data_IF_094571537866
#
_entry.id   IF_094571537866
#
_cell.length_a   1.000
_cell.length_b   1.000
_cell.length_c   1.000
_cell.angle_alpha   90.00
_cell.angle_beta   90.00
_cell.angle_gamma   90.00
#
_symmetry.space_group_name_H-M   'P 1'
#
loop_
_entity.id
_entity.type
_entity.pdbx_description
1 polymer ?
#
# COMPACT_ATOMS: atom_id res chain seq x y z
N UNK A 1 58.10 -29.13 24.24
CA UNK A 1 56.22 -28.92 24.66
C UNK A 1 56.02 -27.92 24.79
N UNK A 2 55.84 -26.74 23.83
CA UNK A 2 55.03 -25.41 23.98
C UNK A 2 53.98 -25.76 23.67
N UNK A 3 53.15 -25.24 24.43
CA UNK A 3 51.26 -25.33 24.65
C UNK A 3 51.05 -23.93 24.23
N UNK A 4 50.72 -23.79 23.00
CA UNK A 4 49.72 -22.42 22.96
C UNK A 4 48.78 -22.35 23.04
N UNK A 5 48.17 -21.08 23.66
CA UNK A 5 47.01 -20.85 24.53
C UNK A 5 45.93 -20.97 23.33
N UNK A 6 44.83 -21.03 24.09
CA UNK A 6 43.60 -21.52 23.10
C UNK A 6 42.81 -19.63 22.97
N UNK A 7 43.03 -18.87 22.85
CA UNK A 7 42.39 -17.56 22.82
C UNK A 7 43.20 -17.02 21.71
N UNK A 8 43.84 -17.04 21.07
CA UNK A 8 44.92 -16.95 20.01
C UNK A 8 44.32 -17.69 18.55
N UNK A 9 43.96 -19.11 19.14
CA UNK A 9 42.87 -19.81 18.15
C UNK A 9 41.56 -19.56 17.53
N UNK A 10 41.04 -18.88 18.68
CA UNK A 10 39.46 -18.24 18.60
C UNK A 10 39.18 -17.09 18.14
N UNK A 11 40.40 -16.07 18.22
CA UNK A 11 41.08 -14.55 17.60
C UNK A 11 41.09 -14.97 15.69
N UNK A 12 41.70 -16.42 15.77
CA UNK A 12 42.46 -16.70 14.10
C UNK A 12 41.66 -17.01 13.64
N UNK A 13 40.77 -18.20 14.31
CA UNK A 13 39.49 -18.34 13.29
C UNK A 13 38.00 -17.23 13.00
N UNK A 14 37.67 -16.65 14.22
CA UNK A 14 36.93 -15.08 13.81
C UNK A 14 37.73 -14.53 12.38
N UNK A 15 39.14 -14.46 12.21
CA UNK A 15 39.81 -13.65 11.37
C UNK A 15 39.72 -14.60 9.70
N UNK A 16 39.86 -15.98 9.76
CA UNK A 16 39.42 -16.41 8.78
C UNK A 16 37.79 -16.81 8.33
N UNK A 17 36.82 -16.54 9.41
CA UNK A 17 35.77 -16.70 8.79
C UNK A 17 34.83 -15.35 8.13
N UNK A 18 35.83 -14.38 8.51
CA UNK A 18 35.15 -13.14 7.92
C UNK A 18 34.94 -13.45 6.32
N UNK A 19 35.87 -13.43 5.84
CA UNK A 19 35.90 -13.68 4.17
C UNK A 19 34.62 -14.81 3.53
N UNK A 20 34.13 -15.92 4.20
CA UNK A 20 33.44 -16.91 4.27
C UNK A 20 32.46 -16.31 4.53
N UNK A 21 31.87 -15.75 5.75
CA UNK A 21 30.82 -15.40 6.05
C UNK A 21 30.13 -14.13 5.15
N UNK A 22 30.99 -13.08 4.76
CA UNK A 22 30.93 -12.57 3.61
C UNK A 22 30.46 -12.92 2.33
N UNK A 23 31.34 -13.74 2.10
CA UNK A 23 30.90 -14.47 0.33
C UNK A 23 29.53 -15.47 1.01
N UNK A 24 28.88 -15.81 1.59
CA UNK A 24 27.72 -16.65 2.12
C UNK A 24 26.82 -15.70 2.23
N UNK A 25 26.86 -14.47 2.69
CA UNK A 25 25.79 -13.12 2.55
C UNK A 25 25.75 -12.49 1.41
N UNK A 26 26.70 -12.65 0.46
CA UNK A 26 26.85 -11.76 -0.80
C UNK A 26 25.84 -12.82 -1.50
N UNK A 27 26.29 -14.21 -1.80
CA UNK A 27 25.47 -15.45 -2.34
C UNK A 27 24.18 -15.26 -1.84
N UNK A 28 23.79 -14.99 -0.48
CA UNK A 28 22.33 -15.48 0.07
C UNK A 28 21.46 -13.82 -0.64
N UNK A 29 21.96 -12.77 -0.42
CA UNK A 29 22.08 -11.67 -1.14
C UNK A 29 21.56 -11.55 -2.46
N UNK A 30 22.75 -12.14 -3.63
CA UNK A 30 22.57 -12.87 -4.94
C UNK A 30 21.58 -13.46 -5.07
N UNK A 31 21.37 -14.47 -4.63
CA UNK A 31 19.58 -15.29 -4.58
C UNK A 31 18.49 -14.61 -4.31
N UNK A 32 18.49 -13.71 -3.16
CA UNK A 32 17.51 -13.39 -2.74
C UNK A 32 17.08 -12.12 -3.82
N UNK A 33 18.29 -11.23 -4.41
CA UNK A 33 17.95 -10.31 -5.84
C UNK A 33 17.26 -11.09 -6.93
N UNK A 34 17.78 -12.63 -7.27
CA UNK A 34 17.21 -12.55 -8.35
C UNK A 34 15.99 -13.88 -8.25
N UNK A 35 15.35 -14.33 -7.12
CA UNK A 35 14.54 -14.70 -7.08
C UNK A 35 13.46 -13.26 -6.61
N UNK A 36 13.49 -11.99 -6.21
CA UNK A 36 12.65 -10.96 -6.58
C UNK A 36 12.87 -10.29 -8.09
N UNK A 37 13.50 -10.29 -8.64
CA UNK A 37 13.47 -10.21 -9.79
C UNK A 37 12.68 -11.28 -10.77
N UNK A 38 13.20 -12.66 -10.73
CA UNK A 38 11.88 -13.60 -10.95
C UNK A 38 10.50 -13.46 -10.93
N UNK A 39 10.17 -12.98 -9.61
CA UNK A 39 9.02 -12.55 -9.09
C UNK A 39 8.40 -11.74 -9.81
N UNK A 40 8.89 -10.44 -10.03
CA UNK A 40 9.14 -9.40 -10.73
C UNK A 40 8.32 -9.89 -12.10
N UNK A 41 9.16 -10.79 -12.71
CA UNK A 41 8.91 -10.75 -14.47
C UNK A 41 7.63 -11.67 -13.93
N UNK A 42 7.78 -12.72 -13.36
CA UNK A 42 6.47 -13.17 -13.14
C UNK A 42 4.88 -12.68 -13.10
N UNK A 43 4.75 -11.08 -12.32
CA UNK A 43 4.26 -10.61 -12.26
C UNK A 43 3.77 -9.33 -13.25
N UNK A 44 4.71 -9.02 -14.24
CA UNK A 44 4.61 -8.17 -15.31
C UNK A 44 3.86 -8.87 -16.26
N UNK A 45 5.25 -9.92 -16.95
CA UNK A 45 5.39 -10.44 -18.86
C UNK A 45 6.38 -11.29 -18.54
N UNK A 46 6.08 -12.89 -18.46
CA UNK A 46 7.05 -13.58 -18.27
C UNK A 46 7.93 -13.70 -19.36
N UNK A 47 7.49 -13.37 -20.89
CA UNK A 47 7.90 -13.49 -22.33
C UNK A 47 8.96 -12.55 -21.98
N UNK A 48 9.13 -11.50 -21.03
CA UNK A 48 10.75 -10.96 -20.21
C UNK A 48 11.73 -11.69 -20.27
N UNK A 49 11.71 -12.94 -19.82
CA UNK A 49 12.47 -13.91 -19.67
C UNK A 49 13.99 -14.33 -21.22
N UNK A 50 13.00 -14.07 -22.06
CA UNK A 50 13.79 -14.15 -23.45
C UNK A 50 14.65 -13.41 -23.93
N UNK A 51 14.43 -12.11 -23.09
CA UNK A 51 15.46 -10.79 -23.33
C UNK A 51 16.74 -10.83 -22.90
N UNK A 52 17.92 -10.56 -23.95
CA UNK A 52 19.07 -11.07 -23.19
C UNK A 52 19.33 -9.95 -21.76
N UNK A 53 20.00 -10.57 -21.22
CA UNK A 53 20.29 -9.65 -19.67
C UNK A 53 19.54 -9.41 -19.04
N UNK A 54 18.44 -10.05 -18.82
CA UNK A 54 17.04 -9.17 -18.51
C UNK A 54 16.94 -9.75 -16.73
N UNK A 55 17.89 -9.96 -16.10
CA UNK A 55 18.16 -9.96 -14.37
C UNK A 55 19.18 -8.79 -14.23
N UNK A 56 20.31 -9.11 -14.97
CA UNK A 56 21.53 -7.70 -15.07
C UNK A 56 20.55 -6.77 -15.26
N UNK A 57 19.51 -6.35 -15.82
CA UNK A 57 18.70 -4.97 -16.17
C UNK A 57 17.69 -4.45 -15.28
N UNK A 58 17.30 -5.42 -14.78
CA UNK A 58 16.60 -5.35 -13.36
C UNK A 58 17.11 -5.43 -11.95
N UNK A 59 18.17 -5.85 -12.31
CA UNK A 59 18.90 -6.21 -10.47
C UNK A 59 19.19 -4.70 -10.12
N UNK A 60 19.59 -3.80 -10.35
CA UNK A 60 19.60 -2.32 -9.86
C UNK A 60 18.26 -1.92 -9.62
N UNK A 61 16.99 -1.86 -10.12
CA UNK A 61 15.72 -1.17 -10.18
C UNK A 61 15.09 -2.44 -8.65
N UNK A 62 15.40 -3.89 -8.88
CA UNK A 62 14.90 -4.70 -7.96
C UNK A 62 15.75 -3.92 -6.16
N UNK A 63 17.55 -4.35 -6.76
CA UNK A 63 17.90 -3.93 -5.24
C UNK A 63 17.89 -2.29 -4.41
N UNK A 64 17.37 -1.25 -5.73
CA UNK A 64 16.94 0.51 -4.94
C UNK A 64 15.49 -0.21 -3.83
N UNK A 65 14.27 -0.84 -4.84
CA UNK A 65 12.92 -0.95 -4.42
C UNK A 65 13.57 -1.73 -2.59
N UNK A 66 14.37 -2.55 -2.82
CA UNK A 66 14.20 -3.03 -1.55
C UNK A 66 15.02 -2.37 -0.69
N UNK A 67 16.07 -1.25 -0.84
CA UNK A 67 16.29 -0.15 0.27
C UNK A 67 15.81 0.56 0.24
N UNK A 68 14.85 0.67 -0.62
CA UNK A 68 13.69 1.82 -0.32
C UNK A 68 12.52 0.69 0.40
N UNK A 69 12.34 0.25 0.72
CA UNK A 69 11.31 -0.40 1.34
C UNK A 69 12.11 -0.75 3.35
N UNK A 70 13.65 -0.83 3.07
CA UNK A 70 13.89 -0.96 4.25
C UNK A 70 14.04 0.18 4.92
N UNK A 71 14.51 1.66 4.15
CA UNK A 71 13.96 3.09 4.27
C UNK A 71 12.51 3.23 5.43
N UNK A 72 11.87 2.76 4.72
CA UNK A 72 10.06 3.01 4.72
C UNK A 72 9.79 2.25 5.92
N UNK A 73 10.09 0.85 6.43
CA UNK A 73 9.88 0.02 7.66
C UNK A 73 11.00 1.26 8.93
N UNK A 74 11.67 1.46 8.57
CA UNK A 74 12.75 2.39 9.70
C UNK A 74 12.08 3.84 10.31
N UNK A 75 11.19 3.88 8.78
CA UNK A 75 10.34 5.23 9.33
C UNK A 75 9.41 5.13 10.26
N UNK A 76 8.63 4.22 10.06
CA UNK A 76 7.34 3.55 10.71
C UNK A 76 7.42 3.80 11.58
N UNK A 77 6.38 4.82 12.93
CA UNK A 77 6.07 5.48 14.14
C UNK A 77 6.01 4.21 15.01
N UNK A 78 6.25 4.12 16.41
CA UNK A 78 5.98 2.79 17.20
C UNK A 78 6.91 2.22 17.48
N UNK A 79 7.10 1.52 18.71
CA UNK A 79 5.75 0.39 18.98
C UNK A 79 4.90 1.19 19.56
N UNK A 80 3.27 1.18 19.61
CA UNK A 80 2.46 1.77 20.56
C UNK A 80 1.61 0.94 21.18
N UNK A 81 1.71 1.03 22.82
CA UNK A 81 0.79 -0.02 23.06
C UNK A 81 -0.23 0.06 23.07
N UNK A 82 -1.09 -1.32 22.64
CA UNK A 82 -2.75 -1.25 22.21
C UNK A 82 -3.13 -1.95 23.78
N UNK A 83 -3.50 -1.22 24.63
CA UNK A 83 -4.16 -1.71 26.24
C UNK A 83 -5.40 -1.36 25.99
N UNK A 84 -6.29 -2.27 26.10
CA UNK A 84 -7.55 -2.27 26.41
C UNK A 84 -8.01 -1.15 27.91
N UNK A 85 -6.98 -1.39 28.80
CA UNK A 85 -7.44 -0.75 30.03
C UNK A 85 -6.84 0.46 29.88
N UNK A 86 -6.35 1.21 28.82
CA UNK A 86 -5.68 2.47 29.02
C UNK A 86 -6.80 3.21 27.67
N UNK A 87 -7.77 2.62 27.52
CA UNK A 87 -8.36 2.72 25.74
C UNK A 87 -9.02 4.47 25.96
N UNK A 88 -9.97 4.20 27.65
CA UNK A 88 -10.09 5.82 28.13
C UNK A 88 -9.38 6.87 28.61
N UNK A 89 -7.99 6.65 28.91
CA UNK A 89 -7.25 7.87 28.96
C UNK A 89 -6.05 7.74 28.16
N UNK A 90 -5.93 7.05 26.80
CA UNK A 90 -5.02 7.55 26.17
C UNK A 90 -5.85 7.81 25.00
N UNK A 91 -5.53 9.57 24.43
CA UNK A 91 -5.82 9.66 23.34
C UNK A 91 -6.16 9.28 21.93
N UNK A 92 -4.48 8.30 21.90
CA UNK A 92 -4.41 8.10 20.36
C UNK A 92 -5.66 6.64 20.68
N UNK A 93 -5.57 5.72 21.33
CA UNK A 93 -6.30 4.66 21.32
C UNK A 93 -8.03 5.06 20.96
N UNK A 94 -8.26 6.20 21.60
CA UNK A 94 -10.02 6.64 21.81
C UNK A 94 -10.02 7.34 20.26
N UNK A 95 -8.85 8.04 19.73
CA UNK A 95 -8.93 8.28 18.45
C UNK A 95 -9.25 7.14 17.37
N UNK A 96 -8.24 6.02 17.23
CA UNK A 96 -8.37 4.96 16.34
C UNK A 96 -9.50 4.31 16.75
N UNK A 97 -9.77 3.53 17.70
CA UNK A 97 -10.90 2.80 18.48
C UNK A 97 -12.14 3.49 18.52
N UNK A 98 -12.86 3.30 18.60
CA UNK A 98 -14.34 3.83 18.77
C UNK A 98 -15.42 3.28 19.96
N UNK A 99 -14.59 2.09 20.36
CA UNK A 99 -15.31 1.66 21.58
C UNK A 99 -13.83 0.51 21.27
N UNK A 100 -13.58 -0.24 23.06
CA UNK A 100 -12.93 -1.20 23.33
C UNK A 100 -12.70 -2.22 22.68
N UNK A 101 -14.19 -2.82 22.25
CA UNK A 101 -14.42 -4.13 21.57
C UNK A 101 -14.29 -3.84 20.17
N UNK A 102 -13.95 -2.92 19.41
CA UNK A 102 -12.84 -2.82 18.30
C UNK A 102 -11.29 -2.97 18.38
N UNK A 103 -11.06 -2.71 19.34
CA UNK A 103 -9.73 -3.22 20.07
C UNK A 103 -9.33 -4.85 19.85
N UNK A 104 -10.23 -4.90 20.40
CA UNK A 104 -10.17 -6.84 21.02
C UNK A 104 -10.25 -7.52 19.47
N UNK A 105 -11.01 -6.94 18.81
CA UNK A 105 -11.63 -7.23 17.70
C UNK A 105 -10.38 -7.39 16.37
N UNK A 106 -10.07 -6.12 16.27
CA UNK A 106 -8.43 -6.05 15.46
C UNK A 106 -7.38 -6.80 15.56
N UNK A 107 -6.93 -7.33 17.21
CA UNK A 107 -6.24 -8.21 17.79
C UNK A 107 -6.49 -9.33 17.14
N UNK A 108 -7.66 -9.90 17.50
CA UNK A 108 -8.24 -11.59 17.29
C UNK A 108 -8.20 -10.89 15.57
N UNK A 109 -7.70 -10.40 14.55
CA UNK A 109 -7.43 -10.85 13.35
C UNK A 109 -7.10 -11.75 13.23
N UNK A 110 -7.12 -11.99 11.80
CA UNK A 110 -7.01 -13.77 10.96
C UNK A 110 -5.22 -13.78 11.12
N UNK A 111 -4.50 -12.79 10.74
CA UNK A 111 -2.77 -12.71 10.85
C UNK A 111 -2.87 -13.22 11.85
N UNK A 112 -3.09 -12.21 13.57
CA UNK A 112 -2.72 -12.82 14.21
C UNK A 112 -3.02 -14.28 14.95
N UNK A 113 -4.16 -14.55 14.78
CA UNK A 113 -5.16 -16.35 15.27
C UNK A 113 -3.85 -16.84 14.15
N UNK A 114 -3.56 -16.71 13.14
CA UNK A 114 -3.13 -17.43 12.24
C UNK A 114 -1.16 -17.62 13.27
N UNK A 115 -0.75 -16.82 13.26
CA UNK A 115 0.60 -16.61 13.92
C UNK A 115 0.63 -17.27 15.22
N UNK A 116 -0.03 -17.38 16.18
CA UNK A 116 -0.66 -17.64 17.39
C UNK A 116 -1.25 -19.42 17.26
N UNK A 117 -1.44 -19.76 16.16
CA UNK A 117 -1.53 -21.08 16.05
C UNK A 117 -0.07 -21.91 15.37
N UNK A 118 0.83 -21.18 14.71
CA UNK A 118 1.65 -21.40 13.76
C UNK A 118 2.84 -21.46 15.07
N UNK A 119 2.58 -20.64 16.31
CA UNK A 119 3.73 -20.36 17.17
C UNK A 119 3.06 -20.50 18.63
N UNK A 120 2.49 -22.09 18.80
CA UNK A 120 1.86 -22.21 20.37
C UNK A 120 2.60 -22.55 21.27
N UNK A 121 4.32 -22.76 20.53
CA UNK A 121 5.52 -22.65 21.93
C UNK A 121 6.19 -21.98 22.51
N UNK A 122 6.00 -20.63 21.22
CA UNK A 122 6.57 -19.34 21.25
C UNK A 122 6.00 -19.07 23.42
N UNK A 123 7.05 -18.69 24.25
CA UNK A 123 7.01 -18.15 25.77
C UNK A 123 6.66 -16.64 25.81
N UNK A 124 6.67 -16.31 24.29
CA UNK A 124 6.59 -14.04 24.72
C UNK A 124 5.82 -13.96 24.96
N UNK A 125 5.74 -12.72 26.11
CA UNK A 125 4.47 -12.44 26.48
C UNK A 125 3.71 -10.90 26.23
N UNK A 126 4.57 -10.20 25.22
CA UNK A 126 4.19 -9.47 24.67
C UNK A 126 4.24 -10.00 22.86
N UNK A 127 3.45 -9.25 21.62
CA UNK A 127 3.81 -9.45 20.67
C UNK A 127 3.39 -7.84 19.98
N UNK A 128 4.12 -8.04 19.02
CA UNK A 128 4.50 -6.95 17.96
C UNK A 128 4.07 -6.80 16.71
N UNK A 129 3.14 -5.94 16.25
CA UNK A 129 2.25 -5.89 14.94
C UNK A 129 2.49 -4.98 14.29
N UNK A 130 2.27 -4.55 12.86
CA UNK A 130 2.05 -3.63 12.16
C UNK A 130 0.49 -2.88 11.78
N UNK A 131 0.34 -2.08 12.18
CA UNK A 131 -1.33 -1.72 12.48
C UNK A 131 -1.14 -0.71 11.35
N UNK A 132 -2.63 -1.21 10.44
CA UNK A 132 -3.13 -0.17 9.01
C UNK A 132 -4.57 -0.06 9.76
N UNK A 133 -4.94 1.25 8.97
CA UNK A 133 -5.81 2.01 9.40
C UNK A 133 -6.62 3.13 8.49
N UNK A 134 -7.67 2.93 7.85
CA UNK A 134 -8.05 3.85 7.12
C UNK A 134 -8.46 5.05 7.29
N UNK A 135 -8.05 6.66 7.40
CA UNK A 135 -8.31 7.31 7.87
C UNK A 135 -9.47 7.95 7.05
N UNK A 136 -10.59 8.03 7.64
CA UNK A 136 -11.58 8.82 7.05
C UNK A 136 -12.58 10.68 7.93
N UNK A 137 -12.69 11.37 7.07
CA UNK A 137 -13.34 12.59 7.44
C UNK A 137 -14.78 12.20 7.57
N UNK A 138 -15.83 13.29 8.37
CA UNK A 138 -16.90 13.20 8.34
C UNK A 138 -17.55 14.32 8.48
N UNK A 139 -17.73 15.10 7.62
CA UNK A 139 -18.55 16.35 7.81
C UNK A 139 -20.43 16.18 8.43
N UNK A 140 -20.39 16.89 9.88
CA UNK A 140 -22.10 16.78 10.19
C UNK A 140 -21.94 17.96 10.57
N UNK A 141 -23.55 17.93 10.87
CA UNK A 141 -23.83 19.46 12.01
C UNK A 141 -23.84 19.43 13.28
N UNK A 142 -23.10 19.96 14.26
CA UNK A 142 -23.17 19.88 15.52
C UNK A 142 -23.25 21.21 16.50
N UNK A 143 -23.19 21.03 17.26
CA UNK A 143 -23.39 22.35 18.39
C UNK A 143 -22.01 22.94 18.87
N UNK A 144 -21.94 24.06 18.25
CA UNK A 144 -20.16 25.08 19.23
C UNK A 144 -20.74 26.15 20.34
N UNK A 145 -20.11 26.31 21.52
CA UNK A 145 -20.26 27.41 22.00
C UNK A 145 -18.90 28.09 21.62
N UNK A 146 -19.69 29.57 21.63
CA UNK A 146 -19.11 30.74 20.92
C UNK A 146 -18.74 32.06 21.93
N UNK A 147 -17.87 31.92 22.83
CA UNK A 147 -17.83 32.60 23.96
C UNK A 147 -18.72 32.11 24.70
N UNK A 148 -20.27 33.16 24.99
CA UNK A 148 -21.11 32.49 26.05
C UNK A 148 -22.24 31.94 25.37
N UNK A 149 -22.21 31.77 23.73
CA UNK A 149 -23.91 31.56 23.43
C UNK A 149 -23.38 30.12 22.68
N UNK A 150 -24.50 29.29 22.70
CA UNK A 150 -24.51 27.90 22.21
C UNK A 150 -25.11 28.71 20.52
N UNK A 151 -24.03 27.89 19.19
CA UNK A 151 -24.77 28.18 17.61
C UNK A 151 -24.81 26.49 17.95
N UNK A 152 -26.17 26.49 17.24
CA UNK A 152 -26.34 25.33 16.59
C UNK A 152 -26.48 25.53 14.73
N UNK A 153 -26.38 23.78 14.70
CA UNK A 153 -25.67 23.97 13.04
C UNK A 153 -24.62 24.21 12.36
N UNK A 154 -23.35 23.93 13.32
CA UNK A 154 -22.04 24.47 12.86
C UNK A 154 -21.33 23.39 12.19
N UNK A 155 -21.14 23.67 10.75
CA UNK A 155 -20.52 22.35 9.70
C UNK A 155 -19.06 22.19 10.54
N UNK A 156 -19.09 20.74 11.42
CA UNK A 156 -17.67 20.25 11.96
C UNK A 156 -17.40 18.93 11.14
N UNK A 157 -16.16 18.68 11.11
CA UNK A 157 -15.33 17.34 10.59
C UNK A 157 -14.90 16.61 11.65
N UNK A 158 -15.53 15.06 11.34
CA UNK A 158 -14.76 14.79 12.43
C UNK A 158 -13.57 13.65 11.70
N UNK A 159 -12.57 12.99 12.48
CA UNK A 159 -11.66 12.00 12.22
C UNK A 159 -11.97 10.86 12.90
N UNK A 160 -12.02 10.08 11.92
CA UNK A 160 -12.12 8.40 12.85
C UNK A 160 -11.54 7.56 11.56
N UNK A 161 -11.13 6.49 12.15
CA UNK A 161 -10.44 5.40 11.39
C UNK A 161 -11.36 4.18 10.87
N UNK A 162 -11.10 3.23 10.11
CA UNK A 162 -11.84 2.94 9.59
C UNK A 162 -10.61 1.37 8.88
N UNK A 163 -11.28 0.26 9.06
CA UNK A 163 -10.38 -0.59 8.18
C UNK A 163 -9.17 -1.59 8.70
N UNK A 164 -9.31 -1.37 10.59
CA UNK A 164 -8.25 -1.51 11.01
C UNK A 164 -8.02 -2.97 11.36
N UNK A 165 -6.83 -3.06 10.92
CA UNK A 165 -6.42 -4.62 10.91
C UNK A 165 -4.83 -4.62 11.08
N UNK A 166 -4.71 -5.72 12.15
CA UNK A 166 -3.01 -6.39 12.38
C UNK A 166 -2.46 -6.64 10.67
N UNK A 167 -1.34 -6.05 9.97
CA UNK A 167 -1.20 -6.79 8.79
C UNK A 167 0.07 -7.95 8.80
N UNK A 168 1.06 -7.82 9.99
CA UNK A 168 2.48 -8.23 10.43
C UNK A 168 2.28 -8.31 11.82
N UNK A 169 2.81 -9.60 11.63
CA UNK A 169 2.53 -9.92 13.64
C UNK A 169 3.86 -10.56 13.37
N UNK A 170 4.41 -10.29 14.90
CA UNK A 170 6.05 -10.92 15.62
C UNK A 170 5.86 -11.06 17.09
N UNK A 171 6.82 -12.02 17.68
CA UNK A 171 6.96 -12.38 19.15
C UNK A 171 8.52 -11.09 19.20
N UNK A 172 8.98 -10.63 18.30
CA UNK A 172 10.47 -9.84 18.34
C UNK A 172 9.90 -8.49 17.63
N UNK A 173 10.17 -7.30 17.81
CA UNK A 173 10.42 -6.11 16.94
C UNK A 173 11.30 -6.16 15.67
N UNK A 174 12.72 -6.83 15.65
CA UNK A 174 13.56 -6.79 14.61
C UNK A 174 12.86 -7.90 13.55
N UNK A 175 12.30 -8.80 14.41
CA UNK A 175 11.83 -10.02 13.18
C UNK A 175 10.83 -9.74 12.81
N UNK A 176 9.77 -8.62 13.31
CA UNK A 176 8.35 -7.73 12.39
C UNK A 176 9.27 -6.96 11.59
N UNK A 177 10.04 -6.01 12.02
CA UNK A 177 10.75 -5.31 10.62
C UNK A 177 11.60 -6.04 9.81
N UNK A 178 12.09 -7.29 10.01
CA UNK A 178 12.48 -8.50 8.93
C UNK A 178 11.60 -8.64 7.93
N UNK A 179 9.68 -9.37 8.40
CA UNK A 179 9.06 -9.44 8.10
C UNK A 179 8.50 -9.32 7.53
N UNK A 180 7.92 -7.51 7.24
CA UNK A 180 7.96 -6.53 6.56
C UNK A 180 8.48 -6.33 5.08
N UNK A 181 9.51 -6.66 5.56
CA UNK A 181 11.01 -6.31 3.96
C UNK A 181 10.28 -6.65 2.55
N UNK A 182 10.17 -8.03 2.44
CA UNK A 182 9.31 -8.24 1.11
C UNK A 182 8.17 -8.21 0.95
N UNK A 183 6.72 -8.02 1.93
CA UNK A 183 5.49 -7.65 1.58
C UNK A 183 5.59 -5.89 1.26
N UNK A 184 6.43 -5.42 2.11
CA UNK A 184 6.81 -3.70 1.32
C UNK A 184 7.06 -3.71 -0.17
N UNK A 185 8.57 -4.51 -0.68
CA UNK A 185 8.96 -4.64 -1.43
C UNK A 185 7.96 -5.03 -2.65
N UNK A 186 7.42 -5.90 -2.40
CA UNK A 186 6.03 -6.70 -2.80
C UNK A 186 4.73 -5.61 -3.62
N UNK A 187 5.04 -4.76 -2.39
CA UNK A 187 3.94 -4.11 -2.55
C UNK A 187 4.19 -2.92 -4.25
N UNK A 188 5.33 -2.16 -3.86
CA UNK A 188 5.71 -1.10 -4.45
C UNK A 188 6.27 -1.70 -5.72
N UNK A 189 6.34 -2.99 -6.03
CA UNK A 189 6.41 -3.55 -7.37
C UNK A 189 4.94 -3.70 -7.73
N UNK A 190 4.00 -3.90 -7.17
CA UNK A 190 2.61 -4.15 -7.74
C UNK A 190 1.77 -2.54 -7.95
N UNK A 191 2.14 -1.59 -6.94
CA UNK A 191 2.25 -0.28 -7.43
C UNK A 191 2.31 0.19 -8.89
N UNK A 192 4.22 -0.36 -8.78
CA UNK A 192 4.19 0.32 -10.46
C UNK A 192 4.20 -0.52 -11.28
N UNK A 193 3.98 -1.47 -11.60
CA UNK A 193 3.30 -2.29 -12.27
C UNK A 193 1.36 -2.01 -12.58
N UNK A 194 1.08 -1.32 -11.38
CA UNK A 194 -0.34 -1.27 -11.93
C UNK A 194 -0.53 -0.21 -12.84
N UNK A 195 0.52 0.88 -12.75
CA UNK A 195 0.64 2.08 -13.73
C UNK A 195 0.89 1.77 -15.08
N UNK A 196 1.54 0.48 -15.32
CA UNK A 196 1.29 -0.11 -16.51
C UNK A 196 -0.09 -0.04 -16.63
N UNK A 197 -0.44 -0.81 -16.48
CA UNK A 197 -2.17 -1.64 -16.58
C UNK A 197 -2.69 -0.10 -16.73
N UNK A 198 -2.87 0.61 -16.33
CA UNK A 198 -3.48 1.97 -16.21
C UNK A 198 -2.89 2.26 -17.88
N UNK A 199 -1.65 2.14 -18.21
CA UNK A 199 -1.10 2.98 -19.55
C UNK A 199 -2.01 2.16 -20.93
N UNK A 200 -2.03 0.98 -20.47
CA UNK A 200 -2.62 -0.18 -21.23
C UNK A 200 -4.01 -0.03 -21.52
N UNK A 201 -4.64 0.69 -20.22
CA UNK A 201 -6.29 0.54 -19.93
C UNK A 201 -6.64 1.79 -20.95
N UNK A 202 -6.05 2.58 -20.62
CA UNK A 202 -5.63 4.03 -21.62
C UNK A 202 -5.97 4.05 -23.13
N UNK A 203 -4.91 3.01 -23.49
CA UNK A 203 -4.75 2.71 -24.94
C UNK A 203 -5.74 2.30 -25.43
N UNK A 204 -6.54 0.95 -24.70
CA UNK A 204 -7.48 0.29 -25.07
C UNK A 204 -8.97 1.78 -24.97
N UNK A 205 -9.17 2.53 -24.10
CA UNK A 205 -10.04 3.24 -23.68
C UNK A 205 -9.76 4.08 -25.59
N UNK A 206 -8.15 4.86 -26.19
CA UNK A 206 -8.49 5.51 -27.13
C UNK A 206 -8.55 4.61 -28.22
N UNK A 207 -8.53 3.45 -28.50
CA UNK A 207 -8.80 2.59 -29.95
C UNK A 207 -10.18 2.35 -29.82
N UNK A 208 -10.89 2.21 -28.72
CA UNK A 208 -12.54 1.99 -29.09
C UNK A 208 -12.98 3.16 -28.87
N UNK A 209 -12.70 4.66 -28.50
CA UNK A 209 -12.84 6.01 -29.28
C UNK A 209 -12.75 6.25 -30.50
N UNK A 210 -12.01 5.98 -31.15
CA UNK A 210 -10.80 6.31 -32.36
C UNK A 210 -12.25 5.20 -33.28
N UNK A 211 -12.24 3.78 -32.98
CA UNK A 211 -13.27 3.02 -33.77
C UNK A 211 -14.80 3.79 -33.77
N UNK A 212 -15.33 4.11 -32.66
CA UNK A 212 -16.78 4.58 -32.49
C UNK A 212 -16.92 5.98 -33.21
N UNK A 213 -15.74 6.73 -33.31
CA UNK A 213 -15.68 8.03 -33.71
C UNK A 213 -15.31 7.98 -35.42
N UNK A 214 -14.98 6.58 -35.99
CA UNK A 214 -14.86 6.24 -37.55
C UNK A 214 -15.98 5.95 -37.69
N UNK A 215 -16.94 4.91 -36.67
CA UNK A 215 -18.11 4.30 -37.62
C UNK A 215 -18.95 5.52 -37.25
N UNK A 216 -19.08 6.01 -36.32
CA UNK A 216 -19.71 7.72 -36.85
C UNK A 216 -19.59 8.21 -38.25
N UNK A 217 -18.21 8.31 -38.37
CA UNK A 217 -18.10 9.02 -39.88
C UNK A 217 -18.73 8.18 -40.49
N UNK A 218 -18.94 7.29 -40.97
CA UNK A 218 -19.07 6.38 -42.27
C UNK A 218 -20.48 6.42 -42.02
N UNK A 219 -20.94 6.39 -41.01
CA UNK A 219 -22.70 6.59 -40.81
C UNK A 219 -23.47 7.75 -41.89
N UNK A 220 -22.04 9.14 -40.93
CA UNK A 220 -22.83 10.28 -41.63
C UNK A 220 -22.30 10.95 -42.59
N UNK A 221 -21.27 9.92 -43.33
CA UNK A 221 -20.99 10.01 -45.14
C UNK A 221 -21.49 8.72 -45.48
N UNK A 222 -22.41 8.41 -45.71
CA UNK A 222 -22.49 7.45 -47.00
C UNK A 222 -22.17 7.77 -48.13
N UNK A 223 -21.77 6.71 -48.80
CA UNK A 223 -20.90 6.66 -50.25
C UNK A 223 -21.90 7.58 -51.18
N UNK A 224 -21.46 8.66 -52.26
CA UNK A 224 -22.07 9.30 -52.71
C UNK A 224 -22.91 8.79 -53.72
N UNK A 225 -23.66 7.43 -54.22
CA UNK A 225 -24.43 6.80 -54.78
C UNK A 225 -26.31 7.68 -54.86
N UNK A 226 -26.11 8.35 -53.55
CA UNK A 226 -27.99 8.71 -53.87
C UNK A 226 -27.76 10.13 -53.62
N UNK A 227 -28.72 10.47 -55.38
CA UNK A 227 -28.27 11.97 -55.44
C UNK A 227 -28.95 13.03 -54.53
N UNK A 228 -29.91 12.88 -53.59
CA UNK A 228 -30.65 13.15 -53.35
C UNK A 228 -31.50 13.87 -52.00
N UNK A 229 -30.58 13.94 -50.88
CA UNK A 229 -31.02 15.04 -49.83
C UNK A 229 -29.89 16.32 -49.47
N UNK A 230 -30.64 17.52 -49.58
CA UNK A 230 -30.99 18.34 -49.22
C UNK A 230 -29.66 19.06 -48.95
N UNK A 231 -29.46 20.65 -49.29
CA UNK A 231 -28.38 21.50 -49.26
C UNK A 231 -28.16 22.13 -47.96
N UNK A 232 -29.38 22.35 -46.94
CA UNK A 232 -29.31 22.46 -45.58
C UNK A 232 -28.44 21.54 -44.75
N UNK A 233 -29.41 20.50 -45.00
CA UNK A 233 -28.41 19.00 -44.27
C UNK A 233 -26.92 18.78 -44.45
N UNK A 234 -26.66 18.77 -45.91
CA UNK A 234 -25.53 18.95 -46.21
C UNK A 234 -24.19 20.44 -45.24
N UNK A 235 -24.65 21.15 -44.97
CA UNK A 235 -23.81 22.00 -44.00
C UNK A 235 -23.61 21.80 -42.89
N UNK A 236 -24.91 20.95 -42.39
CA UNK A 236 -24.59 20.85 -40.82
C UNK A 236 -24.11 19.47 -40.84
N UNK A 237 -23.99 18.76 -41.57
CA UNK A 237 -23.13 17.42 -42.10
C UNK A 237 -21.88 17.79 -42.17
N UNK A 238 -21.40 18.88 -42.72
CA UNK A 238 -20.15 18.98 -43.34
C UNK A 238 -19.75 19.56 -42.33
N UNK A 239 -19.83 20.64 -41.61
CA UNK A 239 -19.77 21.02 -39.84
C UNK A 239 -19.40 19.35 -38.80
N UNK A 240 -20.19 18.92 -38.70
CA UNK A 240 -20.00 17.34 -38.08
C UNK A 240 -19.34 16.66 -38.31
N UNK A 241 -18.96 16.48 -39.42
CA UNK A 241 -17.81 15.83 -39.98
C UNK A 241 -16.52 16.20 -40.12
N UNK A 242 -16.20 17.84 -40.41
CA UNK A 242 -15.21 18.44 -40.01
C UNK A 242 -14.76 18.09 -37.90
N UNK A 243 -16.14 18.40 -37.44
CA UNK A 243 -15.71 18.10 -35.69
C UNK A 243 -15.56 16.57 -35.12
N UNK A 244 -15.91 15.65 -35.96
CA UNK A 244 -15.65 14.10 -36.00
C UNK A 244 -13.85 14.12 -36.54
N UNK A 245 -13.56 14.75 -37.58
CA UNK A 245 -12.38 14.46 -38.12
C UNK A 245 -11.44 14.80 -36.97
N UNK A 246 -11.81 16.02 -36.86
CA UNK A 246 -11.02 17.28 -35.57
C UNK A 246 -10.77 15.81 -34.62
N UNK A 247 -11.68 15.36 -34.02
CA UNK A 247 -11.56 14.62 -33.08
C UNK A 247 -11.03 13.42 -32.74
N UNK A 248 -11.07 12.91 -34.11
CA UNK A 248 -10.44 11.82 -34.71
C UNK A 248 -8.84 11.99 -34.25
N UNK A 249 -8.61 13.18 -35.02
CA UNK A 249 -6.83 13.31 -34.92
C UNK A 249 -6.92 13.61 -34.07
N UNK A 250 -7.33 14.54 -33.14
CA UNK A 250 -7.11 14.74 -31.22
C UNK A 250 -6.53 13.26 -30.72
N UNK A 251 -7.45 12.11 -30.70
CA UNK A 251 -7.39 11.12 -30.45
C UNK A 251 -6.54 9.97 -30.67
N UNK A 252 -6.22 10.15 -32.07
CA UNK A 252 -4.87 9.56 -32.62
C UNK A 252 -3.71 10.27 -31.97
N UNK A 253 -3.50 11.50 -31.83
CA UNK A 253 -2.12 11.57 -31.26
C UNK A 253 -2.41 11.51 -29.72
N UNK A 254 -3.41 11.64 -28.96
CA UNK A 254 -3.63 11.08 -27.55
C UNK A 254 -2.66 9.55 -27.26
N UNK A 255 -3.41 8.31 -28.37
CA UNK A 255 -3.02 7.24 -28.69
C UNK A 255 -1.59 7.16 -28.80
N UNK A 256 -1.51 7.83 -30.06
CA UNK A 256 0.32 8.23 -30.23
C UNK A 256 1.30 8.40 -28.32
N UNK A 257 0.78 9.11 -28.20
CA UNK A 257 1.34 9.52 -26.72
C UNK A 257 1.19 8.25 -25.81
N UNK A 258 -0.35 8.18 -25.41
CA UNK A 258 -0.33 6.54 -24.78
C UNK A 258 0.80 5.61 -25.09
N UNK A 259 0.62 4.85 -26.50
CA UNK A 259 1.55 3.87 -26.80
C UNK A 259 3.38 3.74 -26.57
N UNK A 260 3.90 5.08 -26.05
CA UNK A 260 4.99 5.82 -26.05
C UNK A 260 6.04 4.41 -24.97
N UNK A 261 6.65 3.50 -25.67
CA UNK A 261 6.78 2.29 -24.53
C UNK A 261 6.58 1.50 -24.46
N UNK A 262 5.76 1.60 -25.41
CA UNK A 262 4.75 -0.07 -25.65
C UNK A 262 4.47 -0.81 -27.13
N UNK A 263 5.63 -0.85 -28.14
CA UNK A 263 5.65 -1.12 -29.50
C UNK A 263 6.27 -2.21 -29.57
N UNK A 264 6.85 -2.75 -28.53
CA UNK A 264 7.73 -3.97 -28.74
C UNK A 264 7.63 -4.67 -27.39
N UNK A 265 8.78 -5.60 -27.42
CA UNK A 265 9.13 -6.54 -25.89
C UNK A 265 9.98 -5.56 -25.26
N UNK A 266 11.14 -4.99 -26.02
CA UNK A 266 11.97 -4.84 -25.51
C UNK A 266 11.97 -2.91 -24.94
N UNK A 267 11.13 -2.56 -25.81
CA UNK A 267 10.36 -1.02 -25.07
C UNK A 267 9.57 -1.10 -24.13
N UNK A 268 8.65 -2.37 -23.96
CA UNK A 268 7.94 -2.54 -22.68
C UNK A 268 8.99 -2.65 -21.50
N UNK A 269 9.77 -3.51 -21.78
CA UNK A 269 11.07 -3.67 -20.67
C UNK A 269 11.81 -2.77 -20.28
N UNK A 270 11.89 -1.67 -21.19
CA UNK A 270 12.72 -0.48 -20.48
C UNK A 270 11.49 0.54 -19.58
N UNK A 271 10.31 0.08 -20.54
CA UNK A 271 9.34 0.87 -19.63
C UNK A 271 8.76 0.37 -18.36
N UNK A 272 9.17 -0.74 -18.01
CA UNK A 272 8.73 -1.59 -17.19
C UNK A 272 10.09 -1.19 -15.83
N UNK A 273 10.99 -0.82 -16.44
CA UNK A 273 12.86 -0.52 -15.78
C UNK A 273 12.01 0.92 -15.65
N UNK A 274 11.93 1.97 -15.87
CA UNK A 274 11.57 3.38 -16.02
C UNK A 274 10.36 3.63 -14.66
N UNK A 275 9.64 2.43 -15.19
CA UNK A 275 8.44 2.87 -14.14
C UNK A 275 9.17 2.34 -12.41
N UNK A 276 9.99 1.46 -12.19
CA UNK A 276 10.59 0.95 -10.90
C UNK A 276 11.34 1.70 -10.33
N UNK A 277 12.05 2.60 -11.69
CA UNK A 277 13.41 3.44 -11.04
C UNK A 277 12.87 3.76 -9.92
N UNK A 278 11.54 4.38 -9.69
CA UNK A 278 11.44 5.46 -8.57
C UNK A 278 10.41 4.96 -7.94
N UNK A 279 11.14 4.44 -6.41
CA UNK A 279 9.87 3.68 -5.91
C UNK A 279 9.36 4.52 -5.11
N UNK A 280 9.61 5.56 -4.55
CA UNK A 280 8.95 6.56 -3.69
C UNK A 280 8.12 7.33 -5.12
N UNK A 281 7.68 7.21 -6.05
CA UNK A 281 6.50 7.58 -6.53
C UNK A 281 5.98 6.48 -6.56
N UNK A 282 5.98 5.17 -6.21
CA UNK A 282 4.88 4.32 -5.86
C UNK A 282 4.22 4.41 -4.77
N UNK A 283 4.78 4.47 -3.60
CA UNK A 283 4.88 4.35 -2.75
C UNK A 283 5.43 5.46 -1.44
N UNK A 284 5.21 6.20 -0.89
CA UNK A 284 5.30 7.44 -0.09
C UNK A 284 4.98 7.09 1.65
N UNK A 285 5.61 7.30 2.64
CA UNK A 285 5.60 7.55 3.87
C UNK A 285 5.17 9.36 4.16
N UNK A 286 4.11 9.66 4.47
CA UNK A 286 3.56 11.12 4.92
C UNK A 286 3.60 11.82 6.10
N UNK A 287 4.03 12.77 7.38
CA UNK A 287 3.65 12.66 8.32
C UNK A 287 2.05 13.20 8.13
N UNK A 288 0.82 13.11 8.74
CA UNK A 288 0.13 13.58 8.91
C UNK A 288 -0.61 14.32 10.27
N UNK A 289 0.03 15.58 10.20
CA UNK A 289 -0.25 15.91 11.76
C UNK A 289 -1.94 16.82 11.92
N UNK A 290 -2.66 16.49 12.76
CA UNK A 290 -4.08 16.62 12.89
C UNK A 290 -4.35 17.31 14.12
N UNK A 291 -5.18 18.81 14.37
CA UNK A 291 -5.36 18.92 15.82
C UNK A 291 -7.26 18.81 15.93
N UNK A 292 -6.69 18.21 17.14
CA UNK A 292 -8.48 17.45 17.44
C UNK A 292 -8.67 17.58 18.91
N UNK A 293 -10.40 17.88 19.26
CA UNK A 293 -10.94 17.83 20.71
C UNK A 293 -10.53 16.81 20.79
N UNK A 294 -11.34 16.46 22.04
CA UNK A 294 -11.70 14.99 22.72
C UNK A 294 -12.90 14.06 22.09
N UNK A 295 -13.92 14.95 21.33
CA UNK A 295 -14.74 14.39 20.45
C UNK A 295 -14.63 13.99 19.12
N UNK A 296 -12.65 14.24 18.77
CA UNK A 296 -12.11 13.67 16.99
C UNK A 296 -12.96 14.57 16.42
N UNK A 297 -13.31 15.89 16.75
CA UNK A 297 -13.47 16.86 15.84
C UNK A 297 -12.37 17.83 15.28
N UNK A 298 -11.78 17.57 13.86
CA UNK A 298 -10.52 18.68 13.44
C UNK A 298 -11.12 20.48 14.23
N UNK A 299 -9.81 20.73 14.74
CA UNK A 299 -10.00 22.16 15.24
C UNK A 299 -8.52 22.97 14.37
N UNK A 300 -8.95 24.16 14.46
CA UNK A 300 -7.64 24.97 14.49
C UNK A 300 -6.12 24.88 15.46
N UNK A 301 -5.16 24.91 15.09
CA UNK A 301 -3.91 24.81 15.96
C UNK A 301 -4.00 25.40 17.62
N UNK A 302 -4.57 26.89 16.89
CA UNK A 302 -4.73 27.63 18.44
C UNK A 302 -6.11 27.80 19.04
N UNK A 303 -6.79 26.63 18.87
CA UNK A 303 -8.25 26.12 20.03
C UNK A 303 -7.56 25.48 21.08
N UNK A 304 -8.06 26.41 22.52
CA UNK A 304 -7.13 25.91 23.36
C UNK A 304 -7.88 23.92 23.43
N UNK A 305 -8.71 23.68 22.96
CA UNK A 305 -9.47 22.00 23.16
C UNK A 305 -8.56 21.44 22.27
N UNK A 306 -7.53 22.14 21.35
CA UNK A 306 -7.34 21.13 20.02
C UNK A 306 -5.81 20.31 21.15
N UNK A 307 -5.48 19.15 20.38
CA UNK A 307 -4.33 18.51 20.76
C UNK A 307 -4.06 18.08 19.67
N UNK A 308 -2.58 18.16 19.02
CA UNK A 308 -1.73 17.24 18.07
C UNK A 308 -1.70 15.88 18.16
N UNK A 309 -2.07 15.36 17.20
CA UNK A 309 -1.98 13.85 17.26
C UNK A 309 -1.18 13.43 15.75
N UNK A 310 0.22 13.45 15.58
CA UNK A 310 0.85 12.92 14.74
C UNK A 310 0.72 11.52 13.97
N UNK A 311 0.41 11.41 12.97
CA UNK A 311 -0.12 9.90 12.43
C UNK A 311 1.18 9.45 11.20
N UNK A 312 1.56 8.50 10.77
CA UNK A 312 2.16 8.11 9.17
C UNK A 312 1.45 7.31 8.58
N UNK A 313 0.99 8.25 7.08
CA UNK A 313 0.40 7.63 6.05
C UNK A 313 0.69 7.43 4.78
N UNK A 314 0.82 5.96 4.69
CA UNK A 314 1.16 5.59 3.38
C UNK A 314 0.49 6.32 2.01
N UNK A 315 0.74 6.64 1.27
CA UNK A 315 0.20 7.35 0.16
C UNK A 315 0.96 6.83 -1.46
N UNK A 316 0.06 6.91 -2.51
CA UNK A 316 0.36 6.07 -3.38
C UNK A 316 -0.92 7.11 -4.51
N UNK A 317 -0.27 6.66 -5.91
CA UNK A 317 -1.06 7.48 -6.62
C UNK A 317 -2.49 6.72 -6.95
N UNK A 318 -2.38 5.83 -7.23
CA UNK A 318 -3.44 4.44 -7.59
C UNK A 318 -4.46 3.87 -6.14
N UNK A 319 -3.74 4.12 -5.36
CA UNK A 319 -4.59 3.73 -3.97
C UNK A 319 -5.08 4.70 -2.93
N UNK A 320 -6.28 4.24 -2.30
CA UNK A 320 -6.53 5.52 -1.17
C UNK A 320 -6.15 4.90 0.37
N UNK A 321 -4.72 5.77 0.96
CA UNK A 321 -4.00 6.18 1.67
C UNK A 321 -4.17 5.20 2.91
N UNK A 322 -3.17 4.63 3.73
CA UNK A 322 -3.73 3.95 4.96
C UNK A 322 -2.71 4.72 5.93
N UNK A 323 -3.30 4.95 7.44
CA UNK A 323 -1.97 5.19 8.43
C UNK A 323 -1.83 3.56 8.40
N UNK A 324 0.03 3.77 8.88
CA UNK A 324 0.87 2.76 9.59
C UNK A 324 1.55 2.76 10.75
N UNK A 325 1.57 1.94 11.88
CA UNK A 325 2.29 2.05 12.88
C UNK A 325 2.34 0.79 13.26
N UNK A 326 3.92 0.82 14.09
CA UNK A 326 4.43 -0.42 14.85
C UNK A 326 3.55 -0.30 16.08
N UNK A 327 3.23 -1.16 16.73
CA UNK A 327 2.07 -1.94 18.01
C UNK A 327 2.61 -2.59 18.66
N UNK A 328 2.71 -2.66 19.74
CA UNK A 328 3.12 -3.97 21.14
C UNK A 328 1.47 -4.32 21.56
N UNK A 329 1.45 -5.35 21.57
CA UNK A 329 0.11 -6.01 22.76
C UNK A 329 0.33 -7.07 23.41
N UNK A 330 -0.24 -7.59 24.96
CA UNK A 330 -0.29 -8.74 25.79
C UNK A 330 -0.41 -10.04 24.74
N UNK A 331 -0.26 -10.83 24.94
CA UNK A 331 -0.10 -12.35 24.29
C UNK A 331 -1.13 -12.98 25.30
N UNK A 332 -1.39 -12.76 26.78
CA UNK A 332 -2.59 -13.31 27.28
C UNK A 332 -3.75 -12.93 27.13
N UNK A 333 -4.01 -12.07 26.62
CA UNK A 333 -4.85 -11.11 26.42
C UNK A 333 -6.07 -11.68 25.34
N UNK A 334 -5.12 -12.28 24.19
CA UNK A 334 -5.81 -12.78 23.49
C UNK A 334 -7.24 -13.76 23.48
N UNK A 335 -6.07 -15.03 24.57
CA UNK A 335 -6.67 -16.02 24.59
C UNK A 335 -7.90 -15.80 25.63
N UNK A 336 -7.70 -14.93 26.60
CA UNK A 336 -9.06 -14.38 27.90
C UNK A 336 -10.15 -14.02 26.41
N UNK A 337 -9.92 -13.51 25.17
CA UNK A 337 -10.83 -12.56 24.80
C UNK A 337 -11.44 -13.82 24.08
N UNK A 338 -11.05 -14.92 23.33
CA UNK A 338 -11.40 -15.89 22.48
C UNK A 338 -12.05 -16.80 23.78
N UNK A 339 -11.75 -17.46 24.82
CA UNK A 339 -12.67 -17.71 25.62
C UNK A 339 -14.85 -17.53 25.66
N UNK A 340 -14.01 -16.02 25.90
CA UNK A 340 -15.62 -15.28 25.86
C UNK A 340 -16.87 -14.97 24.96
N UNK A 341 -15.84 -15.45 23.59
CA UNK A 341 -16.56 -15.28 22.14
C UNK A 341 -17.17 -16.60 21.92
N UNK A 342 -16.61 -17.59 22.65
CA UNK A 342 -16.81 -19.48 21.85
C UNK A 342 -17.17 -19.79 23.82
N UNK A 343 -18.17 -19.90 24.59
CA UNK A 343 -18.27 -20.82 25.83
C UNK A 343 -18.82 -22.28 25.07
N UNK A 344 -17.56 -23.20 25.23
CA UNK A 344 -17.43 -24.75 24.53
C UNK A 344 -19.18 -24.92 25.28
N UNK A 345 -19.65 -25.85 24.49
CA UNK A 345 -20.70 -26.19 24.85
C UNK A 345 -20.55 -26.93 25.63
N UNK A 346 -21.94 -27.10 26.77
CA UNK A 346 -21.65 -27.67 27.46
C UNK A 346 -21.85 -29.41 27.34
N UNK A 347 -21.27 -30.04 27.71
CA UNK A 347 -21.30 -31.58 27.41
C UNK A 347 -22.73 -32.14 28.49
N UNK A 348 -23.55 -32.85 27.50
CA UNK A 348 -25.15 -32.86 28.09
C UNK A 348 -24.52 -34.14 29.16
N UNK A 349 -25.12 -34.44 30.13
CA UNK A 349 -24.98 -35.56 31.04
C UNK A 349 -25.43 -36.71 30.44
N UNK A 350 -24.58 -37.84 30.23
CA UNK A 350 -25.39 -39.36 30.18
C UNK A 350 -24.40 -39.70 31.79
N UNK A 351 -26.01 -40.89 31.99
CA UNK A 351 -27.04 -41.45 31.11
C UNK A 351 -27.65 -41.28 32.24
#
# INVERSE_FOLDING_TARGET
MALFPPQLFLALRSRLTRPWVERAERKRYQEALHLATDRLIDQVEPELRGLPHHHERLAPVVERIRDYSIALIDELPGPIALDKDRWATDPLLSLLFKEPSTLSETLAGPVVRKWLQEHQEDEATELFGLLLARPKERTQLGVEVRGDRLEHDVKQTTLSFTDLEIAAVDSDLVRLNLSLRRPISDLIHSLGISRLAGQEERIAGYEETLRMLQLKLKVIQPRADGIDLLLATRNQNLAEVQRLSAKITETERALVVARRGLSDLEQYFERVIELLAFPEESLQLEPMRVWLDRMNVLRDSEDPRAREVELMRAVSPTKPGRILMRVRFPRARLAADSEQQFPLAATPPEP
#
